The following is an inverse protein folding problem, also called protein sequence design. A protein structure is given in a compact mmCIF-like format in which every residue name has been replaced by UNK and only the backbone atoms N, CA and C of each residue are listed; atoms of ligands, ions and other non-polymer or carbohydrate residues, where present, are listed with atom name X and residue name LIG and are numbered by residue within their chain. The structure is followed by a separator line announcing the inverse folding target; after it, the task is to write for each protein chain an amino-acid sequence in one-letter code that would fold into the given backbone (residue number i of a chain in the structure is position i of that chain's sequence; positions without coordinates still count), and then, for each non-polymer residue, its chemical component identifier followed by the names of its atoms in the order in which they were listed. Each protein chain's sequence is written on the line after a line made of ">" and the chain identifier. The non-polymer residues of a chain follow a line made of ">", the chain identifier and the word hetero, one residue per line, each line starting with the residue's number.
data_IF_598916906704
#
_entry.id   IF_598916906704
#
_cell.length_a   1.000
_cell.length_b   1.000
_cell.length_c   1.000
_cell.angle_alpha   90.00
_cell.angle_beta   90.00
_cell.angle_gamma   90.00
#
_symmetry.space_group_name_H-M   'P 1'
#
loop_
_entity.id
_entity.type
_entity.pdbx_description
1 polymer ?
#
# COMPACT_ATOMS: atom_id res chain seq x y z
N UNK A 1 15.94 -1.88 -0.26
CA UNK A 1 15.58 0.06 0.20
C UNK A 1 14.39 -0.23 0.96
N UNK A 2 14.48 0.48 1.93
CA UNK A 2 13.43 1.03 3.26
C UNK A 2 12.66 2.13 2.43
N UNK A 3 11.50 1.67 2.46
CA UNK A 3 10.60 3.12 1.57
C UNK A 3 10.43 3.85 2.63
N UNK A 4 10.76 5.53 2.92
CA UNK A 4 10.76 6.37 3.54
C UNK A 4 9.27 6.59 3.85
N UNK A 5 9.11 7.06 5.12
CA UNK A 5 7.60 7.04 5.91
C UNK A 5 6.80 7.88 4.72
N UNK A 6 7.12 9.06 4.24
CA UNK A 6 6.80 9.53 3.55
C UNK A 6 6.52 9.48 1.97
N UNK A 7 7.34 8.51 1.56
CA UNK A 7 6.89 7.54 0.27
C UNK A 7 5.48 6.66 0.36
N UNK A 8 5.55 5.81 2.09
CA UNK A 8 5.05 5.04 1.68
C UNK A 8 3.56 5.74 2.14
N UNK A 9 3.48 6.86 2.77
CA UNK A 9 2.16 7.38 3.04
C UNK A 9 1.67 8.30 1.61
N UNK A 10 2.36 8.75 0.59
CA UNK A 10 2.05 9.23 -0.55
C UNK A 10 1.69 8.02 -1.65
N UNK A 11 2.49 7.23 -1.51
CA UNK A 11 1.47 6.12 -2.35
C UNK A 11 0.34 5.04 -1.95
N UNK A 12 0.16 5.00 -0.44
CA UNK A 12 -0.99 4.83 0.01
C UNK A 12 -2.29 5.80 -0.38
N UNK A 13 -1.86 7.39 -0.11
CA UNK A 13 -2.85 8.01 -0.20
C UNK A 13 -3.32 8.10 -1.92
N UNK A 14 -2.15 7.77 -3.10
CA UNK A 14 -2.26 7.43 -4.35
C UNK A 14 -3.34 6.79 -4.50
N UNK A 15 -2.84 5.40 -3.95
CA UNK A 15 -3.51 4.46 -4.60
C UNK A 15 -5.24 4.23 -3.66
N UNK A 16 -5.76 4.95 -2.64
CA UNK A 16 -6.68 5.36 -2.12
C UNK A 16 -7.88 5.89 -3.31
N UNK A 17 -6.84 6.81 -4.12
CA UNK A 17 -7.72 7.94 -5.27
C UNK A 17 -7.67 7.14 -5.94
N UNK A 18 -6.47 6.76 -6.25
CA UNK A 18 -6.90 5.92 -7.81
C UNK A 18 -8.24 4.36 -7.94
N UNK A 19 -8.37 3.54 -6.64
CA UNK A 19 -9.38 3.16 -5.91
C UNK A 19 -10.76 4.23 -5.92
N UNK A 20 -10.96 5.08 -5.83
CA UNK A 20 -12.34 6.13 -5.38
C UNK A 20 -12.27 6.35 -6.95
N UNK A 21 -11.07 7.10 -7.83
CA UNK A 21 -11.06 7.31 -9.34
C UNK A 21 -11.50 6.07 -10.04
N UNK A 22 -11.14 5.07 -10.17
CA UNK A 22 -11.15 3.90 -10.78
C UNK A 22 -12.41 3.20 -10.36
N UNK A 23 -13.13 2.98 -9.45
CA UNK A 23 -14.46 2.68 -9.29
C UNK A 23 -15.73 3.38 -9.30
N UNK A 24 -14.98 4.79 -9.50
CA UNK A 24 -16.06 5.93 -9.91
C UNK A 24 -16.48 5.86 -11.63
N UNK A 25 -15.27 5.56 -12.38
CA UNK A 25 -15.34 5.26 -13.87
C UNK A 25 -15.40 4.10 -14.63
N UNK A 26 -15.71 2.95 -13.22
CA UNK A 26 -16.37 1.41 -13.45
C UNK A 26 -15.21 0.69 -14.31
N UNK A 27 -14.36 1.08 -14.22
CA UNK A 27 -12.85 0.84 -14.54
C UNK A 27 -12.46 -0.68 -13.46
N UNK A 28 -12.95 -0.28 -12.10
CA UNK A 28 -12.81 -1.33 -11.58
C UNK A 28 -13.72 -2.90 -11.69
N UNK A 29 -14.92 -2.90 -12.73
CA UNK A 29 -15.85 -3.74 -12.75
C UNK A 29 -15.14 -4.53 -13.81
N UNK A 30 -13.91 -4.61 -14.09
CA UNK A 30 -12.95 -5.49 -14.56
C UNK A 30 -12.27 -6.40 -13.68
N UNK A 31 -12.65 -7.80 -13.18
CA UNK A 31 -11.93 -8.94 -12.19
C UNK A 31 -10.41 -8.42 -12.75
N UNK A 32 -9.90 -8.56 -13.91
CA UNK A 32 -8.09 -7.67 -13.48
C UNK A 32 -7.80 -6.58 -13.21
N UNK A 33 -8.16 -5.55 -13.42
CA UNK A 33 -8.31 -4.24 -12.62
C UNK A 33 -7.96 -4.16 -11.61
N UNK A 34 -9.39 -5.04 -10.86
CA UNK A 34 -9.85 -5.14 -9.49
C UNK A 34 -8.64 -5.84 -9.22
N UNK A 35 -8.23 -6.60 -9.36
CA UNK A 35 -6.83 -7.58 -9.03
C UNK A 35 -5.81 -6.78 -8.96
N UNK A 36 -5.58 -6.33 -9.75
CA UNK A 36 -4.13 -5.73 -9.64
C UNK A 36 -3.78 -4.19 -8.77
N UNK A 37 -5.24 -3.83 -8.14
CA UNK A 37 -5.22 -2.49 -7.48
C UNK A 37 -5.04 -3.12 -6.16
N UNK A 38 -6.22 -5.01 -6.26
CA UNK A 38 -6.23 -5.27 -4.82
C UNK A 38 -4.23 -6.03 -4.62
N UNK A 39 -3.40 -6.55 -5.28
CA UNK A 39 -2.21 -6.87 -5.40
C UNK A 39 -1.19 -5.47 -5.03
N UNK A 40 -1.29 -4.47 -5.64
CA UNK A 40 -0.27 -3.19 -5.46
C UNK A 40 -1.19 -2.73 -3.51
N UNK A 41 -1.91 -2.99 -3.44
CA UNK A 41 -2.31 -2.73 -1.91
C UNK A 41 -2.01 -3.92 -0.89
N UNK A 42 -2.03 -4.60 -1.18
CA UNK A 42 -1.25 -5.71 -0.56
C UNK A 42 0.12 -5.79 -0.20
N UNK A 43 0.78 -5.31 -1.31
CA UNK A 43 2.00 -4.80 -1.36
C UNK A 43 2.37 -4.14 -0.27
N UNK A 44 1.59 -3.06 -0.33
CA UNK A 44 2.10 -1.64 0.58
C UNK A 44 1.65 -2.17 1.78
N UNK A 45 0.60 -2.41 1.99
CA UNK A 45 -0.24 -3.09 3.66
C UNK A 45 1.71 -4.01 4.19
N UNK A 46 1.47 -5.17 3.37
CA UNK A 46 3.03 -5.66 3.81
C UNK A 46 4.35 -4.61 4.02
N UNK A 47 4.45 -4.14 3.33
CA UNK A 47 5.84 -3.08 3.58
C UNK A 47 5.67 -2.39 4.67
N UNK A 48 4.24 -1.87 4.83
CA UNK A 48 3.94 -1.22 6.43
C UNK A 48 4.32 -1.73 7.48
N UNK A 49 3.69 -3.11 7.20
CA UNK A 49 3.22 -4.00 8.41
C UNK A 49 4.79 -4.71 8.89
N UNK A 50 5.36 -4.59 7.85
CA UNK A 50 7.47 -5.35 8.10
C UNK A 50 7.78 -4.37 8.62
N UNK A 51 7.38 -2.47 7.74
CA UNK A 51 8.47 -1.58 8.67
C UNK A 51 7.77 -1.23 10.01
N UNK A 52 7.01 -1.61 10.31
CA UNK A 52 5.88 -1.32 11.75
C UNK A 52 6.96 -2.71 12.63
N UNK A 53 6.57 -4.05 12.31
CA UNK A 53 7.22 -5.35 12.54
C UNK A 53 8.72 -4.60 12.76
N UNK A 54 9.57 -4.20 11.73
CA UNK A 54 11.01 -3.92 11.84
C UNK A 54 11.01 -2.98 13.23
N UNK A 55 10.57 -2.05 13.60
CA UNK A 55 10.44 -0.93 14.47
C UNK A 55 10.45 -1.55 15.91
N UNK A 56 10.02 -2.83 15.95
CA UNK A 56 9.55 -3.69 17.46
C UNK A 56 11.21 -4.32 17.80
N UNK A 57 11.93 -4.79 16.77
CA UNK A 57 13.04 -5.59 17.11
C UNK A 57 14.21 -4.61 17.12
N UNK A 58 13.68 -3.31 16.67
CA UNK A 58 15.44 -2.07 17.04
C UNK A 58 15.35 -1.95 18.58
N UNK A 59 14.25 -1.80 19.18
CA UNK A 59 14.17 -1.41 20.53
C UNK A 59 14.22 -2.38 21.41
N UNK A 60 14.87 -3.82 21.43
CA UNK A 60 15.21 -4.96 22.28
C UNK A 60 16.45 -5.19 22.22
N UNK A 61 17.26 -4.87 21.28
CA UNK A 61 18.64 -4.68 21.37
C UNK A 61 19.52 -3.44 21.68
N UNK A 62 18.49 -2.16 22.55
CA UNK A 62 19.61 -1.08 23.19
C UNK A 62 19.10 -1.44 24.77
#
# INVERSE_FOLDING_TARGET
>A
MMLTNKQTLILSGLLTAAFFIGGLLDILDNFIMLTLITLMFFTIVINVFKSGFSKRNQDLED
#
